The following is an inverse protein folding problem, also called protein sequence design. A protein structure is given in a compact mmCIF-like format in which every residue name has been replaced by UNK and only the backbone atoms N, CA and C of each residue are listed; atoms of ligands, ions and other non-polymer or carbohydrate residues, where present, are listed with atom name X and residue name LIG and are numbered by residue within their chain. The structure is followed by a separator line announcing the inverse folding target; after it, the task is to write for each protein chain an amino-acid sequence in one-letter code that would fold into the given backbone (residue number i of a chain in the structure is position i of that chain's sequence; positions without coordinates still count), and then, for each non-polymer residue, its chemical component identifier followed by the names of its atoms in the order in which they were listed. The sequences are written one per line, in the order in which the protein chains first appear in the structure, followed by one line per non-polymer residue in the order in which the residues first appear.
data_IF_179250551018
#
_entry.id   IF_179250551018
#
_cell.length_a   1.000
_cell.length_b   1.000
_cell.length_c   1.000
_cell.angle_alpha   90.00
_cell.angle_beta   90.00
_cell.angle_gamma   90.00
#
_symmetry.space_group_name_H-M   'P 1'
#
loop_
_entity.id
_entity.type
_entity.pdbx_description
1 polymer ?
#
# COMPACT_ATOMS: atom_id res chain seq x y z
N UNK A 1 -11.37 -0.60 10.26
CA UNK A 1 -11.82 -0.93 9.55
C UNK A 1 -11.38 -2.69 9.29
N UNK A 2 -12.05 -4.01 9.01
CA UNK A 2 -11.32 -4.81 8.91
C UNK A 2 -11.68 -5.69 7.60
N UNK A 3 -10.22 -6.17 6.84
CA UNK A 3 -10.22 -6.53 5.59
C UNK A 3 -10.25 -7.81 5.41
N UNK A 4 -11.17 -8.15 4.56
CA UNK A 4 -11.71 -9.67 4.58
C UNK A 4 -10.81 -10.58 3.72
N UNK A 5 -11.06 -11.59 4.08
CA UNK A 5 -9.81 -12.50 3.52
C UNK A 5 -10.70 -13.41 2.19
N UNK A 6 -9.54 -13.87 1.12
CA UNK A 6 -9.99 -14.51 0.16
C UNK A 6 -9.06 -15.47 -0.12
N UNK A 7 -9.51 -16.70 -0.35
CA UNK A 7 -9.08 -17.77 -0.58
C UNK A 7 -8.13 -17.65 -1.87
N UNK A 8 -6.63 -18.25 -2.15
CA UNK A 8 -5.73 -18.26 -2.95
C UNK A 8 -4.93 -19.50 -3.13
N UNK A 9 -4.84 -19.86 -4.29
CA UNK A 9 -3.30 -20.67 -4.52
C UNK A 9 -2.03 -20.64 -3.62
N UNK A 10 -1.58 -21.24 -2.81
CA UNK A 10 -0.41 -20.55 -1.40
C UNK A 10 0.63 -21.06 -2.49
N UNK A 11 2.01 -19.52 -1.91
CA UNK A 11 2.99 -19.97 -3.00
C UNK A 11 2.76 -18.73 -4.16
N UNK A 12 1.28 -17.84 -4.51
CA UNK A 12 1.53 -17.22 -5.19
C UNK A 12 1.91 -15.95 -4.64
N UNK A 13 2.80 -15.11 -5.84
CA UNK A 13 3.18 -13.97 -5.92
C UNK A 13 2.17 -12.98 -5.80
N UNK A 14 1.93 -11.77 -5.31
CA UNK A 14 0.41 -11.03 -5.11
C UNK A 14 1.46 -9.50 -5.25
N UNK A 15 1.02 -8.63 -6.28
CA UNK A 15 1.42 -7.29 -6.25
C UNK A 15 -0.15 -6.31 -6.18
N UNK A 16 -0.31 -5.79 -5.52
CA UNK A 16 -1.01 -4.85 -5.43
C UNK A 16 -0.31 -3.09 -5.61
N UNK A 17 -1.22 -2.20 -6.45
CA UNK A 17 -1.31 -0.72 -6.70
C UNK A 17 -2.16 -0.25 -6.43
N UNK A 18 -1.81 0.75 -5.92
CA UNK A 18 -3.13 2.01 -5.59
C UNK A 18 -2.57 3.48 -6.02
N UNK A 19 -2.88 4.55 -7.22
CA UNK A 19 -2.17 5.56 -7.17
C UNK A 19 -3.65 6.76 -6.27
N UNK A 20 -4.12 6.03 -5.33
CA UNK A 20 -5.17 6.87 -4.64
C UNK A 20 -4.92 6.81 -2.97
N UNK A 21 -3.87 6.74 -2.65
CA UNK A 21 -3.33 7.15 -1.60
C UNK A 21 -2.88 8.42 -0.75
N UNK A 22 -3.99 8.98 -0.09
CA UNK A 22 -3.92 10.32 1.23
C UNK A 22 -4.40 9.84 2.06
N UNK A 23 -3.53 10.40 3.11
CA UNK A 23 -3.41 11.04 4.33
C UNK A 23 -3.23 12.50 4.56
N UNK A 24 -3.49 12.77 6.14
CA UNK A 24 -2.80 14.54 6.80
C UNK A 24 -1.17 14.52 7.33
N UNK A 25 -0.67 15.30 6.86
CA UNK A 25 0.14 15.85 7.35
C UNK A 25 -0.15 16.43 9.17
N UNK A 26 0.80 16.28 9.79
CA UNK A 26 0.78 17.13 11.32
C UNK A 26 0.05 19.06 10.83
N UNK A 27 0.65 19.09 9.93
CA UNK A 27 0.15 20.45 9.66
C UNK A 27 -1.52 20.97 8.96
N UNK A 28 -2.00 19.66 8.61
CA UNK A 28 -3.09 19.37 7.84
C UNK A 28 -3.59 19.27 6.52
N UNK A 29 -1.63 19.54 6.01
CA UNK A 29 -1.91 19.24 4.22
C UNK A 29 -2.04 17.88 4.11
N UNK A 30 -3.10 17.61 3.20
CA UNK A 30 -2.61 16.24 2.70
C UNK A 30 -1.37 15.55 1.67
N UNK A 31 -1.16 14.33 2.08
CA UNK A 31 -0.35 13.88 1.48
C UNK A 31 -0.47 13.09 -0.05
N UNK A 32 -0.22 13.38 -0.90
CA UNK A 32 -0.66 12.30 -1.88
C UNK A 32 0.21 10.96 -2.39
N UNK A 33 0.06 10.45 -2.87
CA UNK A 33 0.79 9.73 -3.49
C UNK A 33 0.38 7.67 -4.18
N UNK A 34 1.36 7.21 -4.61
CA UNK A 34 1.11 5.91 -4.81
C UNK A 34 1.41 4.57 -4.05
N UNK A 35 0.95 3.77 -3.58
CA UNK A 35 0.75 2.48 -2.80
C UNK A 35 1.17 1.45 -4.04
N UNK A 36 2.45 0.39 -3.57
CA UNK A 36 2.71 -0.48 -3.83
C UNK A 36 3.11 -1.51 -2.73
N UNK A 37 2.46 -2.88 -2.78
CA UNK A 37 2.40 -4.05 -1.79
C UNK A 37 2.70 -5.05 -2.78
N UNK A 38 3.98 -5.77 -2.25
CA UNK A 38 4.34 -7.18 -2.56
C UNK A 38 4.22 -8.15 -1.60
N UNK A 39 3.75 -9.49 -1.58
CA UNK A 39 3.73 -10.75 -0.56
C UNK A 39 3.64 -11.87 -1.65
N UNK A 40 4.06 -13.16 -0.68
CA UNK A 40 3.79 -14.35 -1.42
C UNK A 40 3.11 -14.41 -0.31
N UNK A 41 1.59 -14.97 -0.69
CA UNK A 41 0.32 -15.35 -0.12
C UNK A 41 0.84 -16.78 0.50
N UNK A 42 0.43 -17.15 1.52
CA UNK A 42 0.27 -18.20 2.25
C UNK A 42 -1.16 -19.60 1.87
N UNK A 43 -2.27 -18.89 1.16
CA UNK A 43 -3.26 -19.45 0.90
C UNK A 43 -4.36 -18.57 0.41
N UNK A 44 -4.06 -17.41 1.14
CA UNK A 44 -4.66 -16.20 1.69
C UNK A 44 -4.42 -14.69 0.84
N UNK A 45 -5.58 -14.08 0.70
CA UNK A 45 -5.18 -12.68 -0.08
C UNK A 45 -6.03 -11.70 0.38
N UNK A 46 -5.98 -10.53 0.41
CA UNK A 46 -7.34 -9.63 0.76
C UNK A 46 -8.34 -9.04 -0.25
N UNK A 47 -9.62 -9.07 -0.23
CA UNK A 47 -10.43 -8.79 -0.99
C UNK A 47 -10.36 -7.45 -1.71
N UNK A 48 -10.31 -6.76 -2.37
CA UNK A 48 -10.13 -6.05 -3.48
C UNK A 48 -10.94 -4.45 -3.10
N UNK A 49 -12.15 -4.66 -2.72
CA UNK A 49 -12.84 -3.78 -2.42
C UNK A 49 -12.67 -3.40 -0.92
N UNK A 50 -12.30 -4.18 -0.02
CA UNK A 50 -12.16 -3.51 1.14
C UNK A 50 -10.63 -3.13 1.47
N UNK A 51 -9.92 -3.73 0.65
CA UNK A 51 -8.54 -2.55 0.45
C UNK A 51 -8.91 -1.50 0.20
N UNK A 52 -9.64 -1.17 -0.97
CA UNK A 52 -9.54 0.00 -1.40
C UNK A 52 -10.69 0.89 -0.63
N UNK A 53 -11.40 0.39 0.35
CA UNK A 53 -12.52 0.94 1.28
C UNK A 53 -11.58 1.64 2.59
N UNK A 54 -10.04 0.80 2.58
CA UNK A 54 -9.07 0.75 3.72
C UNK A 54 -8.45 2.00 3.37
N UNK A 55 -7.70 2.50 1.96
CA UNK A 55 -6.78 3.15 1.62
C UNK A 55 -7.54 4.56 1.50
N UNK A 56 -8.89 4.62 1.29
CA UNK A 56 -10.27 5.60 1.15
C UNK A 56 -10.03 6.20 2.72
N UNK A 57 -10.01 5.05 3.89
CA UNK A 57 -9.89 5.31 5.26
C UNK A 57 -9.10 6.47 5.98
N UNK A 58 -7.69 6.14 5.43
CA UNK A 58 -6.17 6.88 5.41
C UNK A 58 -6.62 8.45 5.58
N UNK A 59 -7.33 8.62 4.77
CA UNK A 59 -7.58 10.36 4.33
C UNK A 59 -7.86 10.92 5.51
N UNK A 60 -8.52 10.62 6.70
CA UNK A 60 -8.67 11.26 7.85
C UNK A 60 -7.41 11.11 8.43
N UNK A 61 -6.17 10.43 8.50
CA UNK A 61 -5.76 10.22 9.47
C UNK A 61 -4.51 10.55 9.35
N UNK A 62 -4.21 11.77 9.92
CA UNK A 62 -2.87 12.31 10.72
C UNK A 62 -1.56 11.68 10.49
N UNK A 63 -0.75 11.44 10.05
CA UNK A 63 0.92 10.62 10.09
C UNK A 63 1.63 11.44 9.17
N UNK A 64 3.07 10.91 10.27
CA UNK A 64 4.30 11.65 9.16
C UNK A 64 4.50 10.29 8.23
N UNK A 65 5.37 10.91 7.15
CA UNK A 65 5.32 10.48 5.66
C UNK A 65 6.50 8.97 6.05
N UNK A 66 7.33 8.79 7.15
CA UNK A 66 7.57 7.41 7.32
C UNK A 66 6.92 6.84 7.65
N UNK A 67 5.86 7.15 8.93
CA UNK A 67 4.89 5.97 9.39
C UNK A 67 4.39 5.30 7.94
N UNK A 68 3.85 5.87 7.14
CA UNK A 68 3.08 5.35 6.32
C UNK A 68 2.39 4.42 5.79
N UNK A 69 4.34 3.48 5.40
CA UNK A 69 4.68 2.39 4.86
C UNK A 69 4.59 1.51 6.30
N UNK A 70 5.22 1.74 7.22
CA UNK A 70 4.78 0.60 8.28
C UNK A 70 3.44 0.36 9.15
N UNK A 71 2.52 1.53 9.08
CA UNK A 71 0.72 1.69 9.24
C UNK A 71 0.43 0.79 8.04
N UNK A 72 0.47 0.62 6.94
CA UNK A 72 0.11 -0.02 6.04
C UNK A 72 0.50 -1.82 6.42
N UNK A 73 1.90 -1.49 6.11
CA UNK A 73 2.41 -2.89 6.62
C UNK A 73 1.91 -3.84 7.62
N UNK A 74 1.63 -3.47 8.73
CA UNK A 74 1.37 -3.78 10.19
C UNK A 74 -0.13 -3.94 9.77
N UNK A 75 -1.08 -3.10 9.26
CA UNK A 75 -2.76 -3.82 9.00
C UNK A 75 -2.98 -4.84 8.04
N UNK A 76 -1.35 -5.17 7.46
CA UNK A 76 -1.85 -6.51 6.22
C UNK A 76 -1.37 -7.61 7.21
N UNK A 77 -0.25 -7.26 7.30
CA UNK A 77 -0.10 -8.46 8.57
C UNK A 77 -0.76 -9.13 9.71
N UNK A 78 -1.46 -7.93 10.37
CA UNK A 78 -2.76 -8.25 11.00
C UNK A 78 -3.93 -8.87 10.06
N UNK A 79 -4.41 -8.71 8.77
CA UNK A 79 -5.28 -8.84 8.34
C UNK A 79 -4.54 -10.36 7.49
N UNK A 80 -3.78 -10.97 7.08
CA UNK A 80 -3.55 -11.80 6.26
C UNK A 80 -2.34 -12.53 6.58
N UNK A 81 -1.97 -13.76 6.98
CA UNK A 81 -0.57 -14.32 6.59
C UNK A 81 0.08 -14.11 5.00
N UNK A 82 1.06 -13.83 5.37
CA UNK A 82 2.04 -13.34 4.19
C UNK A 82 3.32 -13.95 4.20
N UNK A 83 4.16 -14.13 2.94
CA UNK A 83 5.89 -14.15 3.66
C UNK A 83 6.23 -12.92 2.79
N UNK A 84 7.37 -12.38 2.84
CA UNK A 84 8.01 -11.52 2.18
C UNK A 84 7.16 -10.23 1.77
N UNK A 85 6.52 -9.78 3.15
CA UNK A 85 5.75 -8.79 2.74
C UNK A 85 6.33 -7.54 2.50
N UNK A 86 6.53 -6.80 1.16
CA UNK A 86 6.79 -5.41 1.07
C UNK A 86 5.82 -4.71 0.80
N UNK A 87 6.13 -3.27 1.51
CA UNK A 87 5.07 -1.84 1.11
C UNK A 87 6.04 -0.82 0.80
N UNK A 88 5.94 -0.17 -0.20
CA UNK A 88 6.65 0.96 -1.11
C UNK A 88 5.29 1.88 -1.05
N UNK A 89 6.16 3.30 -0.84
CA UNK A 89 4.88 4.42 -0.81
C UNK A 89 5.51 5.77 -1.91
N UNK A 90 5.40 6.16 -2.48
CA UNK A 90 5.72 7.21 -3.26
C UNK A 90 5.08 8.52 -3.46
N UNK A 91 5.51 8.95 -3.04
CA UNK A 91 5.05 10.37 -2.03
C UNK A 91 5.00 11.63 -3.54
N UNK A 92 4.20 12.19 -3.40
CA UNK A 92 3.99 13.48 -4.65
C UNK A 92 5.04 14.48 -3.75
N UNK A 93 5.83 15.21 -4.80
CA UNK A 93 6.30 16.11 -4.01
C UNK A 93 6.21 17.01 -3.32
N UNK A 94 6.54 17.53 -2.36
CA UNK A 94 6.71 19.14 -1.54
C UNK A 94 7.61 19.68 -1.64
N UNK A 95 7.46 20.90 -1.47
CA UNK A 95 8.57 21.58 -1.66
C UNK A 95 9.55 21.21 -2.88
N UNK A 96 9.42 20.99 -3.95
CA UNK A 96 10.28 19.97 -4.72
C UNK A 96 10.93 19.16 -4.23
N UNK A 97 10.79 18.10 -3.41
CA UNK A 97 11.70 16.86 -2.86
C UNK A 97 10.48 15.98 -3.04
N UNK A 98 10.49 14.90 -3.51
CA UNK A 98 9.94 13.84 -3.35
C UNK A 98 10.69 12.25 -2.29
N UNK A 99 9.53 11.96 -2.20
CA UNK A 99 9.85 10.78 -1.39
C UNK A 99 8.93 9.35 -1.67
N UNK A 100 10.55 8.47 -1.36
CA UNK A 100 10.35 7.21 -1.35
C UNK A 100 10.26 6.09 -0.16
N UNK A 101 9.21 6.04 0.52
CA UNK A 101 9.33 5.27 1.70
C UNK A 101 8.93 3.69 1.59
N UNK A 102 10.00 2.92 2.16
CA UNK A 102 9.57 1.45 1.97
C UNK A 102 9.70 0.71 3.38
N UNK A 103 8.90 -0.34 3.46
CA UNK A 103 9.14 -1.45 5.01
C UNK A 103 8.85 -2.40 4.91
N UNK A 104 9.70 -3.12 5.81
CA UNK A 104 9.12 -4.49 5.24
C UNK A 104 10.53 -5.28 4.26
N UNK A 105 9.80 -6.27 3.43
CA UNK A 105 11.17 -7.33 2.17
C UNK A 105 10.98 -6.27 1.26
N UNK A 106 11.94 -5.98 0.90
CA UNK A 106 12.65 -5.12 -0.27
C UNK A 106 12.35 -5.80 -1.25
N UNK A 107 11.67 -4.83 -2.48
CA UNK A 107 11.03 -5.12 -3.90
C UNK A 107 11.13 -3.37 -4.58
N UNK A 108 11.26 -3.81 -6.21
CA UNK A 108 10.83 -2.68 -6.77
C UNK A 108 9.61 -2.19 -7.39
N UNK A 109 8.98 -1.94 -6.89
CA UNK A 109 7.28 -1.48 -7.59
C UNK A 109 7.77 -1.82 -9.49
N UNK A 110 6.91 -2.39 -10.05
CA UNK A 110 6.69 -2.68 -11.53
C UNK A 110 5.42 -1.70 -12.05
N UNK A 111 6.13 -0.33 -12.33
CA UNK A 111 5.15 0.53 -12.87
C UNK A 111 4.56 0.21 -14.26
N UNK A 112 3.60 -0.32 -14.31
CA UNK A 112 3.23 -1.32 -15.61
C UNK A 112 2.27 -0.21 -15.87
N UNK A 113 3.21 0.61 -16.80
CA UNK A 113 2.47 1.69 -17.83
C UNK A 113 0.92 0.94 -18.72
N UNK A 114 -0.10 2.06 -18.68
CA UNK A 114 -1.35 1.17 -19.66
C UNK A 114 -0.57 1.09 -20.70
N UNK A 115 -0.36 -0.79 -21.27
CA UNK A 115 -0.13 -0.95 -22.69
C UNK A 115 -1.65 -0.98 -23.31
N UNK A 116 -2.49 -0.47 -22.84
CA UNK A 116 -3.57 0.32 -23.83
C UNK A 116 -3.87 2.27 -23.95
N UNK A 117 -2.55 2.25 -24.13
CA UNK A 117 -2.75 3.59 -24.65
C UNK A 117 -3.34 3.63 -26.31
N UNK A 118 -4.52 3.98 -26.95
CA UNK A 118 -4.78 3.85 -28.33
C UNK A 118 -5.15 5.42 -28.74
#
# INVERSE_FOLDING_TARGET
MTLKKVNIQKNTNIEYTSKELLFLAQSGQPYRGTLYLNFTSQGETIDLLDFKKYITSLRSVTLNAEDIAYTIHTKIEDAINTHNLGVVVDLTARGGIQQRISFGEYFEPVVKGNVFQV
#
